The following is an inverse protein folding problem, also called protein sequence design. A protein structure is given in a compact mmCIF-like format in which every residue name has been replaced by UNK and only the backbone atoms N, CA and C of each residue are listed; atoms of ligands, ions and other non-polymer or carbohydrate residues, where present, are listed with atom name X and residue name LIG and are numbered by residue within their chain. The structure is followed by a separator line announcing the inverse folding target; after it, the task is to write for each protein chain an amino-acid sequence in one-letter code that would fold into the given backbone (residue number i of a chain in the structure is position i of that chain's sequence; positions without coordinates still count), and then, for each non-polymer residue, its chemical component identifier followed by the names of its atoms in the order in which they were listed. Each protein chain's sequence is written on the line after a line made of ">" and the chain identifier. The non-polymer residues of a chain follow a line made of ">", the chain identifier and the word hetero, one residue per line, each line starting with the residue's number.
data_IF_569232490960
#
_entry.id   IF_569232490960
#
_cell.length_a   1.000
_cell.length_b   1.000
_cell.length_c   1.000
_cell.angle_alpha   90.00
_cell.angle_beta   90.00
_cell.angle_gamma   90.00
#
_symmetry.space_group_name_H-M   'P 1'
#
loop_
_entity.id
_entity.type
_entity.pdbx_description
1 polymer ?
#
# COMPACT_ATOMS: atom_id res chain seq x y z
N UNK A 1 -27.30 -57.34 0.48
CA UNK A 1 -27.63 -55.96 0.24
C UNK A 1 -26.32 -55.02 0.38
N UNK A 2 -25.60 -54.93 -0.53
CA UNK A 2 -24.43 -54.17 -0.11
C UNK A 2 -23.96 -53.40 -1.07
N UNK A 3 -24.55 -53.24 -1.90
CA UNK A 3 -24.41 -52.05 -3.34
C UNK A 3 -24.72 -50.90 -3.25
N UNK A 4 -25.48 -50.52 -2.65
CA UNK A 4 -26.09 -49.34 -2.35
C UNK A 4 -24.83 -48.51 -1.22
N UNK A 5 -24.26 -49.60 0.11
CA UNK A 5 -23.66 -48.33 0.66
C UNK A 5 -22.05 -47.99 0.14
N UNK A 6 -22.11 -49.28 -1.18
CA UNK A 6 -20.45 -48.78 -1.99
C UNK A 6 -20.71 -47.31 -2.46
N UNK A 7 -21.65 -47.03 -3.13
CA UNK A 7 -22.28 -45.85 -3.88
C UNK A 7 -22.03 -44.63 -3.56
N UNK A 8 -22.80 -44.95 -2.06
CA UNK A 8 -22.72 -43.60 -1.30
C UNK A 8 -20.87 -43.32 -0.79
N UNK A 9 -20.62 -44.07 -0.24
CA UNK A 9 -18.94 -44.03 -0.04
C UNK A 9 -18.37 -43.23 -1.25
N UNK A 10 -18.24 -43.93 -2.88
CA UNK A 10 -17.79 -42.89 -3.35
C UNK A 10 -18.35 -41.93 -3.49
N UNK A 11 -19.41 -41.21 -3.86
CA UNK A 11 -20.20 -40.25 -3.82
C UNK A 11 -19.36 -39.22 -2.65
N UNK A 12 -19.19 -39.58 -1.78
CA UNK A 12 -18.80 -38.83 -0.28
C UNK A 12 -17.36 -38.65 -0.65
N UNK A 13 -16.54 -39.30 -0.96
CA UNK A 13 -15.01 -39.01 -1.67
C UNK A 13 -15.06 -38.18 -2.44
N UNK A 14 -15.80 -38.85 -3.55
CA UNK A 14 -15.18 -37.11 -5.33
C UNK A 14 -15.83 -36.07 -4.39
N UNK A 15 -17.02 -35.97 -3.53
CA UNK A 15 -17.71 -34.57 -3.01
C UNK A 15 -16.49 -33.89 -2.42
N UNK A 16 -15.53 -34.80 -1.16
CA UNK A 16 -14.35 -34.12 -0.75
C UNK A 16 -13.24 -33.64 -1.29
N UNK A 17 -13.14 -34.54 -2.72
CA UNK A 17 -11.80 -33.73 -3.23
C UNK A 17 -12.19 -32.70 -4.29
N UNK A 18 -13.12 -32.57 -4.42
CA UNK A 18 -14.05 -31.20 -4.74
C UNK A 18 -13.81 -29.88 -4.38
N UNK A 19 -14.23 -30.03 -2.71
CA UNK A 19 -13.89 -29.32 -1.92
C UNK A 19 -12.82 -28.80 -1.78
N UNK A 20 -11.83 -29.96 -1.75
CA UNK A 20 -10.55 -29.60 -1.29
C UNK A 20 -9.85 -28.65 -2.30
N UNK A 21 -10.05 -28.36 -3.90
CA UNK A 21 -9.49 -27.55 -4.52
C UNK A 21 -9.80 -26.16 -4.44
N UNK A 22 -11.37 -26.28 -4.22
CA UNK A 22 -11.81 -25.00 -3.66
C UNK A 22 -11.00 -24.05 -2.73
N UNK A 23 -10.34 -24.56 -1.83
CA UNK A 23 -9.91 -23.82 -0.78
C UNK A 23 -8.13 -23.04 -1.48
N UNK A 24 -7.82 -23.56 -2.36
CA UNK A 24 -6.58 -22.88 -2.96
C UNK A 24 -6.36 -21.76 -3.78
N UNK A 25 -6.91 -20.85 -3.32
CA UNK A 25 -7.15 -19.90 -3.64
C UNK A 25 -7.66 -18.50 -2.46
N UNK A 26 -6.72 -18.53 -1.42
CA UNK A 26 -6.84 -17.46 -0.65
C UNK A 26 -5.35 -17.25 -0.33
N UNK A 27 -4.83 -16.48 -1.46
CA UNK A 27 -3.84 -15.67 -0.93
C UNK A 27 -3.37 -15.10 0.42
N UNK A 28 -2.44 -14.95 1.30
CA UNK A 28 -2.69 -14.18 2.20
C UNK A 28 -2.67 -12.75 1.91
N UNK A 29 -3.81 -12.33 2.06
CA UNK A 29 -4.12 -11.29 1.95
C UNK A 29 -3.73 -10.74 3.27
N UNK A 30 -2.83 -9.77 2.76
CA UNK A 30 -2.09 -8.92 4.07
C UNK A 30 -3.21 -7.64 4.72
N UNK A 31 -3.65 -8.64 6.17
CA UNK A 31 -4.31 -7.94 6.66
C UNK A 31 -4.27 -6.10 6.68
N UNK A 32 -5.36 -5.55 5.85
CA UNK A 32 -4.80 -4.52 5.44
C UNK A 32 -6.01 -3.50 6.30
N UNK A 33 -5.24 -3.63 7.70
CA UNK A 33 -5.87 -2.39 9.03
C UNK A 33 -5.88 -1.12 8.33
N UNK A 34 -7.52 -0.75 8.58
CA UNK A 34 -7.87 0.38 8.35
C UNK A 34 -7.13 1.60 8.40
N UNK A 35 -6.48 2.40 7.86
CA UNK A 35 -6.24 3.64 7.32
C UNK A 35 -6.40 4.51 8.99
N UNK A 36 -5.59 4.60 9.18
CA UNK A 36 -5.01 5.52 10.67
C UNK A 36 -3.53 6.31 9.92
N UNK A 37 -3.84 7.56 9.19
CA UNK A 37 -3.29 8.80 9.25
C UNK A 37 -1.97 8.30 9.34
N UNK A 38 -0.94 7.79 8.78
CA UNK A 38 0.50 7.76 8.55
C UNK A 38 0.66 8.55 7.93
N UNK A 39 0.56 9.82 8.00
CA UNK A 39 0.40 11.25 7.40
C UNK A 39 1.84 11.47 6.66
N UNK A 40 1.71 10.61 5.37
CA UNK A 40 2.41 11.11 4.46
C UNK A 40 2.17 12.63 3.58
N UNK A 41 2.50 13.49 4.89
CA UNK A 41 2.27 14.70 4.18
C UNK A 41 3.55 15.12 3.52
N UNK A 42 3.35 15.92 2.44
CA UNK A 42 4.78 16.67 1.58
C UNK A 42 4.77 17.62 2.04
N UNK A 43 4.26 18.18 2.91
CA UNK A 43 4.93 19.41 3.04
C UNK A 43 5.27 20.08 4.38
N UNK A 44 5.27 18.56 5.22
CA UNK A 44 6.19 18.58 6.58
C UNK A 44 7.49 18.38 6.70
N UNK A 45 8.35 18.50 7.68
CA UNK A 45 9.69 18.45 7.85
C UNK A 45 9.97 16.39 8.17
N UNK A 46 10.83 15.68 7.73
CA UNK A 46 11.20 14.87 7.82
C UNK A 46 11.50 13.80 8.65
N UNK A 47 11.42 13.06 9.98
CA UNK A 47 12.02 13.03 10.84
C UNK A 47 13.57 12.95 10.95
N UNK A 48 14.20 13.15 11.73
CA UNK A 48 15.87 12.40 11.58
C UNK A 48 15.95 11.38 12.59
N UNK A 49 17.06 10.61 11.73
CA UNK A 49 16.80 9.18 12.70
C UNK A 49 17.91 9.35 13.77
N UNK A 50 16.99 9.22 14.64
CA UNK A 50 17.59 8.94 16.00
C UNK A 50 18.82 7.35 15.89
N UNK A 51 18.32 6.85 15.42
CA UNK A 51 19.59 5.24 15.42
C UNK A 51 20.11 5.77 14.38
N UNK A 52 21.83 4.69 14.75
CA UNK A 52 23.07 4.98 13.90
C UNK A 52 22.60 4.49 12.78
N UNK A 53 21.23 3.53 11.87
CA UNK A 53 21.65 3.43 10.46
C UNK A 53 20.73 4.41 9.83
N UNK A 54 22.20 4.48 9.05
CA UNK A 54 22.21 5.04 7.70
C UNK A 54 21.90 4.67 6.64
N UNK A 55 20.24 5.13 6.95
CA UNK A 55 19.19 4.58 5.70
C UNK A 55 19.06 5.94 4.96
N UNK A 56 19.54 5.99 3.76
CA UNK A 56 19.11 7.01 2.26
C UNK A 56 17.55 7.14 2.11
N UNK A 57 17.09 8.14 2.57
CA UNK A 57 15.85 8.22 2.08
C UNK A 57 15.43 9.44 1.23
N UNK A 58 13.81 9.37 0.61
CA UNK A 58 14.00 10.50 -0.05
C UNK A 58 13.04 11.84 0.38
N UNK A 59 12.76 12.75 0.56
CA UNK A 59 12.04 13.71 0.84
C UNK A 59 11.70 14.53 -0.34
N UNK A 60 10.77 15.04 -0.53
CA UNK A 60 10.28 16.16 -1.40
C UNK A 60 10.26 17.90 -0.73
N UNK A 61 10.50 18.68 -1.24
CA UNK A 61 10.98 19.73 -1.47
C UNK A 61 9.63 20.98 -2.04
N UNK A 62 8.60 21.47 -1.74
CA UNK A 62 7.59 22.07 -1.98
C UNK A 62 8.30 23.06 -3.29
N UNK A 63 9.46 23.81 -2.62
CA UNK A 63 9.98 25.01 -3.28
C UNK A 63 10.60 24.90 -4.63
N UNK A 64 11.10 23.79 -4.50
CA UNK A 64 11.43 23.26 -5.79
C UNK A 64 10.56 21.95 -6.75
N UNK A 65 9.69 21.76 -6.08
CA UNK A 65 8.57 21.09 -6.73
C UNK A 65 9.10 19.60 -7.24
N UNK A 66 9.92 19.08 -6.45
CA UNK A 66 11.27 17.59 -6.64
C UNK A 66 11.14 17.08 -5.58
N UNK A 67 11.18 15.41 -5.53
CA UNK A 67 12.16 14.69 -4.67
C UNK A 67 13.48 14.53 -4.95
N UNK A 68 14.82 14.72 -3.66
CA UNK A 68 15.39 14.71 -3.12
C UNK A 68 15.87 13.79 -2.20
N UNK A 69 17.40 12.87 -2.36
CA UNK A 69 17.75 12.10 -1.57
C UNK A 69 18.47 12.53 -0.15
N UNK A 70 17.99 12.33 0.71
CA UNK A 70 18.39 12.69 1.80
C UNK A 70 20.00 12.35 2.32
N UNK A 71 20.74 13.79 2.76
CA UNK A 71 22.38 13.25 3.00
C UNK A 71 22.13 12.73 4.39
N UNK A 72 20.98 13.21 4.83
CA UNK A 72 21.11 12.60 6.53
C UNK A 72 20.74 11.58 6.96
N UNK A 73 20.51 10.75 7.62
CA UNK A 73 19.38 9.74 7.54
C UNK A 73 18.36 10.24 8.18
N UNK A 74 17.19 10.10 7.76
CA UNK A 74 15.84 10.17 7.44
C UNK A 74 15.27 8.82 7.86
N UNK A 75 14.84 8.74 9.32
CA UNK A 75 13.70 7.66 9.79
C UNK A 75 12.58 7.59 9.24
N UNK A 76 11.46 6.76 9.44
CA UNK A 76 10.14 6.63 8.62
C UNK A 76 9.07 7.70 8.91
N UNK A 77 8.54 8.45 8.49
CA UNK A 77 7.20 8.77 8.74
C UNK A 77 7.16 10.11 7.72
N UNK A 78 6.72 11.21 7.82
CA UNK A 78 6.36 12.06 6.88
C UNK A 78 7.30 13.09 6.25
N UNK A 79 6.71 13.07 4.59
CA UNK A 79 8.02 13.20 4.13
C UNK A 79 9.05 12.65 3.57
N UNK A 80 9.05 10.91 3.97
CA UNK A 80 10.43 10.12 4.07
C UNK A 80 9.58 8.95 3.18
N UNK A 81 10.32 9.12 1.78
CA UNK A 81 10.54 7.83 1.19
C UNK A 81 11.44 6.70 1.07
N UNK A 82 11.09 5.67 0.88
CA UNK A 82 12.11 4.57 0.42
C UNK A 82 13.28 4.48 -1.45
N UNK A 83 11.54 5.25 -1.90
CA UNK A 83 12.26 5.32 -3.18
C UNK A 83 11.78 6.79 -3.79
N UNK A 84 12.66 6.85 -4.59
CA UNK A 84 12.60 8.73 -5.70
C UNK A 84 11.11 8.22 -6.08
N UNK A 85 10.84 7.49 -6.43
CA UNK A 85 9.48 6.69 -7.46
C UNK A 85 8.27 6.78 -6.71
N UNK A 86 8.35 6.69 -5.22
CA UNK A 86 7.42 6.79 -4.07
C UNK A 86 7.13 8.32 -3.83
N UNK A 87 8.24 8.99 -3.57
CA UNK A 87 7.99 10.61 -3.21
C UNK A 87 7.62 11.12 -4.93
N UNK A 88 7.80 10.81 -5.93
CA UNK A 88 6.88 11.59 -7.11
C UNK A 88 5.56 10.75 -7.21
N UNK A 89 5.40 9.80 -6.94
CA UNK A 89 4.13 9.39 -7.02
C UNK A 89 2.76 10.23 -6.32
N UNK A 90 3.46 10.32 -5.04
CA UNK A 90 2.71 11.14 -3.69
C UNK A 90 2.37 12.11 -4.23
N UNK A 91 3.78 12.98 -3.96
CA UNK A 91 4.20 14.59 -3.46
C UNK A 91 3.51 15.47 -4.78
N UNK A 92 4.25 14.84 -6.41
CA UNK A 92 4.69 15.72 -7.70
C UNK A 92 3.40 15.05 -8.20
N UNK A 93 3.18 14.48 -8.49
CA UNK A 93 2.03 13.81 -9.16
C UNK A 93 0.66 14.21 -8.78
N UNK A 94 0.18 14.56 -7.58
CA UNK A 94 -0.79 14.36 -6.97
C UNK A 94 -1.32 16.15 -7.04
N UNK A 95 0.06 16.49 -6.71
CA UNK A 95 0.10 18.33 -6.94
C UNK A 95 -0.55 18.73 -8.12
N UNK A 96 -0.07 18.05 -9.34
CA UNK A 96 -0.22 18.11 -10.85
C UNK A 96 -1.97 18.14 -10.94
N UNK A 97 -2.31 16.73 -10.30
CA UNK A 97 -4.11 16.75 -10.79
C UNK A 97 -4.66 18.05 -9.83
N UNK A 98 -4.01 18.10 -8.77
CA UNK A 98 -5.51 19.23 -7.91
C UNK A 98 -5.15 20.56 -8.27
N UNK A 99 -3.92 20.96 -8.92
CA UNK A 99 -4.00 22.51 -10.15
C UNK A 99 -5.23 22.39 -11.01
N UNK A 100 -5.19 21.13 -11.99
CA UNK A 100 -5.96 21.34 -12.99
C UNK A 100 -7.49 20.72 -12.52
N UNK A 101 -8.07 20.83 -11.49
CA UNK A 101 -9.25 20.88 -11.48
C UNK A 101 -9.73 22.46 -11.09
N UNK A 102 -10.45 22.79 -12.06
CA UNK A 102 -11.00 24.14 -11.93
C UNK A 102 -12.20 23.92 -11.06
N UNK A 103 -11.70 24.75 -9.85
CA UNK A 103 -13.09 25.09 -9.04
C UNK A 103 -14.10 25.61 -9.52
N UNK A 104 -15.08 24.92 -9.27
CA UNK A 104 -16.32 25.41 -10.47
C UNK A 104 -16.50 26.36 -8.99
N UNK A 105 -16.20 27.77 -9.63
CA UNK A 105 -16.95 28.51 -8.46
C UNK A 105 -18.30 28.67 -8.58
N UNK A 106 -18.85 28.21 -7.77
CA UNK A 106 -20.71 28.39 -7.56
C UNK A 106 -20.83 29.41 -6.73
N UNK A 107 -21.70 30.07 -8.32
CA UNK A 107 -21.75 31.66 -8.25
C UNK A 107 -23.22 31.24 -7.61
N UNK A 108 -23.27 32.22 -6.43
CA UNK A 108 -24.60 32.79 -5.86
C UNK A 108 -25.44 34.09 -6.39
#
# INVERSE_FOLDING_TARGET
>A
MNSLTSLTFLAFIVSTLLLAEAVKKSKPGREMTPNQDEFVGCDCMPPLSKRYYRLKRYFYSPDMNRCFLSTDALDFGCNSFETKQECWKECVRKKLTSKQVPRKQKKN
#
